data_IF_926938728264
#
_entry.id   IF_926938728264
#
_cell.length_a   1.000
_cell.length_b   1.000
_cell.length_c   1.000
_cell.angle_alpha   90.00
_cell.angle_beta   90.00
_cell.angle_gamma   90.00
#
_symmetry.space_group_name_H-M   'P 1'
#
loop_
_entity.id
_entity.type
_entity.pdbx_description
1 polymer ?
#
# COMPACT_ATOMS: atom_id res chain seq x y z
N UNK A 1 17.73 9.31 19.09
CA UNK A 1 18.75 9.43 19.27
C UNK A 1 19.59 9.53 17.70
N UNK A 2 20.16 11.01 16.96
CA UNK A 2 20.56 10.61 16.22
C UNK A 2 21.75 9.71 15.41
N UNK A 3 22.31 8.84 16.47
CA UNK A 3 23.00 8.02 15.50
C UNK A 3 23.04 6.56 16.03
N UNK A 4 21.00 6.57 16.03
CA UNK A 4 19.98 5.31 15.72
C UNK A 4 19.30 5.27 14.46
N UNK A 5 19.95 4.52 13.22
CA UNK A 5 19.60 4.30 12.33
C UNK A 5 18.73 3.04 12.09
N UNK A 6 17.39 3.45 12.43
CA UNK A 6 16.41 2.27 12.35
C UNK A 6 16.14 1.60 10.60
N UNK A 7 16.46 0.46 10.58
CA UNK A 7 15.76 0.05 8.69
C UNK A 7 14.53 0.07 8.46
N UNK A 8 13.96 0.24 7.76
CA UNK A 8 12.81 -0.24 7.15
C UNK A 8 13.55 0.15 5.81
N UNK A 9 13.67 -1.62 5.00
CA UNK A 9 14.13 -1.74 3.35
C UNK A 9 13.35 -0.96 2.55
N UNK A 10 12.12 -0.65 2.33
CA UNK A 10 11.12 -0.40 1.92
C UNK A 10 11.52 1.27 1.29
N UNK A 11 12.21 1.79 2.43
CA UNK A 11 12.71 2.42 2.32
C UNK A 11 13.84 3.07 1.59
N UNK A 12 14.13 2.20 1.33
CA UNK A 12 15.83 1.91 0.51
C UNK A 12 15.37 1.67 -0.82
N UNK A 13 14.52 1.96 -1.42
CA UNK A 13 13.88 1.57 -2.46
C UNK A 13 13.82 2.69 -3.41
N UNK A 14 14.39 2.76 -4.73
CA UNK A 14 14.48 3.75 -5.66
C UNK A 14 13.28 4.53 -5.66
N UNK A 15 11.74 3.70 -5.65
CA UNK A 15 10.86 4.15 -6.43
C UNK A 15 9.86 4.89 -5.17
N UNK A 16 10.45 4.43 -4.16
CA UNK A 16 10.01 5.19 -2.92
C UNK A 16 10.51 6.90 -2.79
N UNK A 17 11.65 6.92 -3.66
CA UNK A 17 12.61 8.08 -3.95
C UNK A 17 11.65 8.93 -5.00
N UNK A 18 11.45 8.28 -5.26
CA UNK A 18 10.85 8.60 -7.04
C UNK A 18 9.10 9.31 -6.66
N UNK A 19 8.75 8.72 -5.76
CA UNK A 19 7.46 9.30 -4.94
C UNK A 19 7.68 10.72 -4.33
N UNK A 20 8.25 11.01 -4.26
CA UNK A 20 8.96 12.33 -3.70
C UNK A 20 8.97 13.19 -5.07
N UNK A 21 9.88 12.67 -6.03
CA UNK A 21 9.91 13.07 -7.43
C UNK A 21 8.92 14.10 -8.12
N UNK A 22 7.81 12.76 -8.56
CA UNK A 22 7.05 12.71 -8.96
C UNK A 22 5.91 13.90 -8.51
N UNK A 23 5.51 14.13 -6.91
CA UNK A 23 5.13 14.50 -6.30
C UNK A 23 5.36 16.53 -6.34
N UNK A 24 6.75 16.58 -5.91
CA UNK A 24 7.21 17.40 -5.41
C UNK A 24 7.75 18.65 -6.69
N UNK A 25 8.56 17.56 -7.75
CA UNK A 25 8.85 18.02 -8.94
C UNK A 25 8.08 18.88 -10.03
N UNK A 26 6.69 18.17 -9.92
CA UNK A 26 5.71 18.07 -10.62
C UNK A 26 4.37 18.82 -10.54
N UNK A 27 4.32 20.54 -11.49
CA UNK A 27 3.62 20.90 -11.06
C UNK A 27 2.02 20.41 -11.72
N UNK A 28 2.49 19.45 -12.27
CA UNK A 28 1.14 18.55 -12.76
C UNK A 28 0.29 17.46 -12.21
N UNK A 29 1.01 17.10 -10.65
CA UNK A 29 0.85 15.99 -9.84
C UNK A 29 0.17 16.68 -8.79
N UNK A 30 0.79 17.45 -7.82
CA UNK A 30 0.66 18.29 -6.63
C UNK A 30 -0.68 18.93 -6.54
N UNK A 31 -0.96 19.57 -7.64
CA UNK A 31 -2.10 20.11 -7.01
C UNK A 31 -3.40 19.08 -7.32
N UNK A 32 -3.49 18.09 -8.04
CA UNK A 32 -4.46 17.08 -8.02
C UNK A 32 -4.33 16.32 -7.02
N UNK A 33 -3.37 16.49 -5.89
CA UNK A 33 -3.12 15.24 -5.09
C UNK A 33 -3.68 15.98 -3.48
N UNK A 34 -4.47 15.52 -3.70
CA UNK A 34 -5.71 16.07 -2.37
C UNK A 34 -7.25 15.83 -2.54
N UNK A 35 -8.20 15.94 -1.31
CA UNK A 35 -9.61 15.11 -1.28
C UNK A 35 -10.13 15.96 -2.06
N UNK A 36 -9.82 16.87 -2.67
CA UNK A 36 -10.98 17.47 -3.94
C UNK A 36 -11.12 16.90 -5.09
N UNK A 37 -9.84 15.74 -5.65
CA UNK A 37 -9.55 14.78 -6.74
C UNK A 37 -9.28 13.79 -6.43
N UNK A 38 -8.89 13.37 -5.41
CA UNK A 38 -8.74 11.74 -5.04
C UNK A 38 -10.18 11.67 -4.31
N UNK A 39 -10.35 10.35 -4.49
CA UNK A 39 -11.67 9.59 -4.07
C UNK A 39 -10.81 8.70 -3.37
N UNK A 40 -9.91 7.54 -3.18
CA UNK A 40 -9.08 7.01 -2.75
C UNK A 40 -7.93 6.61 -3.13
N UNK A 41 -6.82 6.46 -1.74
CA UNK A 41 -5.18 5.73 -1.79
C UNK A 41 -5.86 4.01 -1.46
N UNK A 42 -4.94 3.23 -2.16
CA UNK A 42 -4.65 2.03 -1.76
C UNK A 42 -3.34 1.24 -1.91
N UNK A 43 -3.16 1.05 -0.94
CA UNK A 43 -1.35 0.86 -0.69
C UNK A 43 -1.51 -1.02 -1.14
N UNK A 44 -1.18 -1.63 -1.72
CA UNK A 44 -0.78 -3.27 -1.85
C UNK A 44 0.95 -3.25 -1.72
N UNK A 45 0.90 -4.52 -0.40
CA UNK A 45 1.64 -5.21 -0.29
C UNK A 45 1.88 -6.77 -0.35
N UNK A 46 1.43 -7.46 -1.51
CA UNK A 46 1.47 -8.60 -1.54
C UNK A 46 2.88 -9.51 -1.93
N UNK A 47 2.46 -10.78 -1.34
CA UNK A 47 3.42 -12.15 -1.79
C UNK A 47 2.92 -13.04 -2.31
N UNK A 48 3.55 -13.86 -3.06
CA UNK A 48 2.89 -14.98 -3.56
C UNK A 48 3.58 -16.06 -2.83
N UNK A 49 4.77 -15.87 -2.13
CA UNK A 49 5.59 -16.64 -1.13
C UNK A 49 4.47 -17.05 0.46
N UNK A 50 4.50 -18.21 0.54
CA UNK A 50 3.87 -18.47 2.10
C UNK A 50 5.23 -18.26 3.57
N UNK A 51 5.18 -18.62 4.33
CA UNK A 51 6.46 -18.49 5.46
C UNK A 51 7.27 -18.85 5.64
N UNK A 52 7.09 -19.89 4.47
CA UNK A 52 8.62 -20.70 3.67
C UNK A 52 9.63 -20.81 5.06
N UNK A 53 8.95 -21.54 6.51
CA UNK A 53 10.05 -22.11 7.24
C UNK A 53 10.35 -21.27 8.39
N UNK A 54 9.18 -20.09 8.30
CA UNK A 54 9.84 -19.36 9.53
C UNK A 54 9.10 -19.31 10.28
N UNK A 55 8.02 -20.60 10.88
CA UNK A 55 6.73 -20.41 11.67
C UNK A 55 7.53 -19.80 12.93
N UNK A 56 8.85 -19.96 13.54
CA UNK A 56 8.95 -19.86 14.60
C UNK A 56 8.65 -18.64 14.87
N UNK A 57 9.56 -17.67 13.74
CA UNK A 57 9.21 -16.13 13.66
C UNK A 57 7.54 -15.87 13.49
N UNK A 58 7.21 -15.97 12.76
CA UNK A 58 5.79 -15.30 12.06
C UNK A 58 4.51 -15.79 12.93
N UNK A 59 4.77 -17.07 13.22
CA UNK A 59 3.04 -17.46 14.36
C UNK A 59 3.60 -16.51 15.78
N UNK A 60 2.26 -15.35 16.01
CA UNK A 60 2.41 -15.10 16.95
C UNK A 60 2.77 -12.77 16.74
N UNK A 61 3.22 -12.88 15.38
CA UNK A 61 3.33 -11.64 14.96
C UNK A 61 2.88 -11.34 13.68
N UNK A 62 2.17 -12.42 12.76
CA UNK A 62 1.11 -11.62 11.98
C UNK A 62 1.77 -10.82 10.78
N UNK A 63 0.65 -10.86 9.79
CA UNK A 63 0.88 -10.10 8.58
C UNK A 63 0.70 -8.36 9.07
N UNK A 64 -0.34 -8.08 9.75
CA UNK A 64 -0.27 -6.72 10.03
C UNK A 64 0.99 -6.08 11.08
N UNK A 65 1.69 -6.76 12.24
CA UNK A 65 2.77 -6.52 12.44
C UNK A 65 4.28 -6.37 11.87
N UNK A 66 3.76 -7.02 11.02
CA UNK A 66 5.62 -7.89 9.71
C UNK A 66 5.16 -6.95 8.59
N UNK A 67 4.18 -6.52 8.62
CA UNK A 67 3.95 -5.12 6.92
C UNK A 67 3.68 -3.99 7.50
N UNK A 68 2.07 -4.18 8.09
CA UNK A 68 1.33 -2.97 8.42
C UNK A 68 2.02 -1.44 9.04
N UNK A 69 2.53 -2.44 9.92
CA UNK A 69 3.35 -1.63 11.04
C UNK A 69 4.51 -1.02 10.86
N UNK A 70 5.13 -1.50 9.83
CA UNK A 70 6.26 -0.51 9.51
C UNK A 70 5.93 -0.18 7.92
N UNK A 71 6.34 -1.02 6.96
CA UNK A 71 6.24 -0.67 5.61
C UNK A 71 5.32 0.22 5.08
N UNK A 72 3.90 -0.80 5.11
CA UNK A 72 3.02 0.23 4.65
C UNK A 72 1.93 1.24 5.36
N UNK A 73 2.87 1.46 6.62
CA UNK A 73 2.50 3.10 7.40
C UNK A 73 3.42 3.70 6.98
N UNK A 74 4.62 3.89 6.46
CA UNK A 74 5.77 4.50 5.79
C UNK A 74 5.52 4.91 4.31
N UNK A 75 4.82 4.03 3.53
CA UNK A 75 4.73 4.52 2.41
C UNK A 75 3.05 5.30 2.07
N UNK A 76 2.64 5.09 3.27
CA UNK A 76 1.56 5.62 3.71
C UNK A 76 1.68 7.60 4.03
N UNK A 77 3.03 7.34 5.12
CA UNK A 77 3.27 8.72 5.48
C UNK A 77 3.98 9.50 3.84
N UNK A 78 4.46 9.41 3.37
CA UNK A 78 5.33 9.39 2.12
C UNK A 78 3.89 9.71 1.12
N UNK A 79 2.73 9.20 1.05
CA UNK A 79 1.97 9.50 -0.05
C UNK A 79 1.36 10.97 0.82
N UNK A 80 1.03 11.01 1.95
CA UNK A 80 -0.05 11.72 2.63
C UNK A 80 0.92 13.09 2.63
N UNK A 81 1.89 13.00 3.25
CA UNK A 81 2.64 14.20 3.32
C UNK A 81 2.63 15.52 2.67
N UNK A 82 2.53 16.46 3.57
CA UNK A 82 2.70 17.88 2.50
C UNK A 82 3.91 18.09 1.87
N UNK A 83 3.96 19.05 1.34
CA UNK A 83 5.52 19.44 0.55
C UNK A 83 6.23 20.11 1.71
N UNK A 84 7.55 19.32 1.65
CA UNK A 84 8.60 19.81 2.99
C UNK A 84 9.09 21.05 2.83
N UNK A 85 9.82 21.45 3.67
CA UNK A 85 10.49 23.00 3.03
C UNK A 85 11.89 22.35 2.35
N UNK A 86 12.74 21.42 2.79
CA UNK A 86 13.45 21.00 2.11
C UNK A 86 13.27 19.56 2.22
N UNK A 87 14.52 18.75 1.12
CA UNK A 87 14.38 17.29 1.15
C UNK A 87 16.14 16.75 2.32
N UNK A 88 16.32 17.60 2.97
CA UNK A 88 16.94 17.07 4.47
C UNK A 88 16.13 16.67 5.41
N UNK A 89 17.07 15.46 5.95
CA UNK A 89 16.03 14.69 6.78
C UNK A 89 15.52 15.10 7.99
N UNK A 90 15.51 15.87 8.61
CA UNK A 90 14.91 16.84 9.49
C UNK A 90 12.97 17.24 9.01
N UNK A 91 13.70 17.83 7.30
CA UNK A 91 11.80 18.47 7.14
C UNK A 91 11.11 17.11 6.54
N UNK A 92 11.90 16.10 6.15
CA UNK A 92 11.29 15.27 5.48
C UNK A 92 10.40 14.40 6.72
N UNK A 93 11.20 14.16 8.08
CA UNK A 93 10.75 13.73 9.19
C UNK A 93 9.28 14.35 9.62
N UNK A 94 9.63 15.33 9.63
CA UNK A 94 8.49 16.62 10.51
C UNK A 94 6.97 15.99 9.64
N UNK A 95 7.23 16.27 7.83
CA UNK A 95 5.80 15.98 8.10
C UNK A 95 5.20 14.62 7.71
N UNK A 96 6.00 12.78 7.82
CA UNK A 96 5.78 11.70 7.98
C UNK A 96 5.17 11.75 9.12
N UNK A 97 5.59 11.94 10.05
CA UNK A 97 5.72 12.49 11.72
C UNK A 97 4.33 13.34 11.96
N UNK A 98 3.85 14.00 11.35
CA UNK A 98 2.59 14.99 10.91
C UNK A 98 1.42 13.76 10.68
N UNK A 99 2.27 13.35 9.39
CA UNK A 99 1.07 13.15 9.17
C UNK A 99 0.59 11.48 9.78
N UNK A 100 1.74 10.86 10.38
CA UNK A 100 1.33 9.99 11.12
C UNK A 100 0.51 9.93 12.54
N UNK A 101 0.90 11.50 13.06
CA UNK A 101 -0.04 11.54 14.37
C UNK A 101 -1.67 11.66 13.70
N UNK A 102 -1.73 12.32 12.44
CA UNK A 102 -2.91 12.38 12.18
C UNK A 102 -3.84 10.90 11.54
N UNK A 103 -2.99 10.12 11.61
CA UNK A 103 -3.90 8.55 11.35
C UNK A 103 -4.91 8.03 12.23
N UNK A 104 -6.11 7.58 12.18
CA UNK A 104 -7.19 7.12 12.37
C UNK A 104 -7.05 5.65 11.91
N UNK A 105 -7.69 5.17 12.54
CA UNK A 105 -8.57 4.06 12.66
C UNK A 105 -10.23 4.26 12.70
N UNK A 106 -10.81 3.76 11.86
CA UNK A 106 -12.47 3.64 11.71
C UNK A 106 -13.08 3.10 13.29
N UNK A 107 -14.42 4.27 13.08
CA UNK A 107 -14.62 3.65 14.73
C UNK A 107 -15.21 2.50 14.65
N UNK A 108 -15.51 1.28 13.35
CA UNK A 108 -16.01 0.17 13.12
C UNK A 108 -14.93 -0.29 12.66
N UNK A 109 -14.49 -1.28 13.65
CA UNK A 109 -12.77 -1.84 13.26
C UNK A 109 -13.22 -3.54 12.64
N UNK A 110 -14.45 -3.91 12.88
CA UNK A 110 -15.39 -5.09 12.63
C UNK A 110 -15.56 -4.81 10.73
N UNK A 111 -15.96 -3.75 10.29
CA UNK A 111 -16.02 -3.26 9.00
C UNK A 111 -15.25 -2.63 8.23
N UNK A 112 -13.67 -2.28 9.14
CA UNK A 112 -12.94 -1.19 8.29
C UNK A 112 -11.65 -1.81 8.45
N UNK A 113 -11.47 -3.37 9.04
CA UNK A 113 -10.85 -4.17 9.03
C UNK A 113 -10.70 -5.58 8.83
N UNK A 114 -10.19 -6.19 8.08
CA UNK A 114 -10.21 -7.82 7.72
C UNK A 114 -8.53 -8.27 7.85
N UNK A 115 -8.75 -9.54 8.42
CA UNK A 115 -7.88 -10.16 8.50
C UNK A 115 -8.28 -11.89 7.87
N UNK A 116 -7.23 -12.44 7.65
CA UNK A 116 -7.11 -13.83 6.69
C UNK A 116 -6.04 -14.96 6.96
N UNK A 117 -6.32 -15.80 7.02
CA UNK A 117 -5.41 -17.06 7.40
C UNK A 117 -4.99 -18.11 5.97
N UNK A 118 -4.36 -17.86 5.09
CA UNK A 118 -4.04 -18.90 3.81
C UNK A 118 -4.69 -20.38 4.04
N UNK A 119 -5.17 -21.03 3.26
CA UNK A 119 -5.62 -22.31 3.22
C UNK A 119 -5.03 -22.78 1.57
N UNK A 120 -5.19 -24.14 2.00
CA UNK A 120 -4.55 -24.90 1.06
C UNK A 120 -4.88 -24.44 -0.58
N UNK A 121 -4.27 -24.73 -1.58
CA UNK A 121 -4.73 -24.51 -2.50
C UNK A 121 -3.95 -24.42 -3.56
N UNK A 122 -3.64 -23.69 -4.69
CA UNK A 122 -2.89 -23.56 -6.00
C UNK A 122 -2.24 -22.20 -6.69
N UNK A 123 -0.30 -22.35 -5.53
CA UNK A 123 0.15 -21.31 -6.27
C UNK A 123 0.63 -21.46 -7.60
N UNK A 124 -0.37 -20.72 -8.31
CA UNK A 124 0.39 -20.68 -10.26
C UNK A 124 -0.38 -21.86 -10.30
N UNK A 125 0.75 -23.08 -10.70
CA UNK A 125 0.81 -24.50 -10.87
C UNK A 125 1.29 -25.42 -10.05
N UNK A 126 1.52 -24.70 -9.05
CA UNK A 126 1.98 -25.89 -7.60
C UNK A 126 0.69 -25.94 -6.74
N UNK A 127 0.41 -26.82 -6.04
CA UNK A 127 -0.23 -27.10 -5.29
C UNK A 127 0.50 -26.77 -3.90
N UNK A 128 0.35 -26.22 -2.72
CA UNK A 128 0.28 -25.77 -1.68
C UNK A 128 -0.35 -26.07 -0.59
N UNK A 129 0.24 -26.08 0.45
CA UNK A 129 -0.70 -26.65 2.42
C UNK A 129 -1.03 -25.21 2.43
N UNK A 130 -2.05 -25.20 3.61
CA UNK A 130 -2.07 -24.14 4.28
C UNK A 130 -1.31 -23.64 5.40
N UNK A 131 -1.94 -22.59 5.86
CA UNK A 131 -1.09 -22.37 6.67
C UNK A 131 -0.80 -22.66 8.78
N UNK A 132 -1.60 -23.24 8.87
CA UNK A 132 -2.47 -24.40 9.91
C UNK A 132 -1.55 -25.50 9.23
N UNK A 133 -1.29 -26.00 8.81
CA UNK A 133 -0.46 -27.46 7.83
C UNK A 133 1.35 -27.20 7.71
N UNK A 134 1.70 -25.95 8.07
CA UNK A 134 2.81 -25.46 8.17
C UNK A 134 3.62 -26.11 8.82
N UNK A 135 4.91 -27.04 8.53
CA UNK A 135 5.71 -27.26 9.79
C UNK A 135 5.87 -26.48 10.50
N UNK A 136 6.01 -26.61 12.18
CA UNK A 136 6.43 -25.73 13.32
C UNK A 136 4.99 -24.45 13.50
N UNK A 137 3.88 -24.70 12.68
CA UNK A 137 2.62 -23.85 13.16
C UNK A 137 1.63 -23.93 13.77
N UNK A 138 1.33 -23.55 15.27
CA UNK A 138 0.26 -24.15 15.82
C UNK A 138 -0.93 -24.57 15.06
N UNK A 139 -1.67 -26.03 14.87
CA UNK A 139 -2.94 -25.98 14.21
C UNK A 139 -3.92 -25.56 15.26
N UNK A 140 -3.63 -24.59 16.32
CA UNK A 140 -5.36 -23.65 16.23
C UNK A 140 -4.40 -22.35 16.61
N UNK A 141 -3.44 -22.24 15.97
CA UNK A 141 -2.76 -20.83 15.85
C UNK A 141 -4.54 -19.69 14.77
N UNK A 142 -4.56 -18.20 15.41
CA UNK A 142 -5.16 -17.74 15.24
C UNK A 142 -4.21 -16.32 14.23
N UNK A 143 -2.96 -16.21 14.38
CA UNK A 143 -2.26 -15.23 13.11
C UNK A 143 -2.63 -15.09 12.00
N UNK A 144 -2.66 -14.42 11.61
CA UNK A 144 -3.23 -13.51 10.65
C UNK A 144 -2.17 -13.71 9.39
N UNK A 145 -2.30 -14.35 7.96
CA UNK A 145 -1.35 -14.49 6.95
C UNK A 145 -1.55 -13.21 6.10
N UNK A 146 -2.51 -12.68 6.36
CA UNK A 146 -3.58 -11.32 5.24
C UNK A 146 -3.93 -10.74 6.35
N UNK A 147 -3.85 -9.01 5.96
CA UNK A 147 -4.49 -7.94 6.59
C UNK A 147 -4.80 -6.97 5.73
N UNK A 148 -5.59 -6.31 6.12
CA UNK A 148 -6.44 -4.87 5.34
C UNK A 148 -6.68 -4.26 6.16
N UNK A 149 -6.63 -3.11 6.48
CA UNK A 149 -7.20 -1.80 7.16
C UNK A 149 -7.81 -0.65 6.32
N UNK A 150 -8.80 -0.54 6.21
CA UNK A 150 -8.94 1.42 6.11
C UNK A 150 -8.57 2.33 7.30
N UNK A 151 -8.00 3.38 6.48
CA UNK A 151 -7.66 4.56 7.47
C UNK A 151 -8.12 5.94 7.28
N UNK A 152 -7.53 6.35 7.81
CA UNK A 152 -7.75 8.00 7.92
C UNK A 152 -7.10 9.06 8.10
N UNK A 153 -6.57 10.56 7.56
CA UNK A 153 -5.46 11.10 7.67
C UNK A 153 -6.04 12.43 8.63
N UNK A 154 -6.19 12.63 9.67
CA UNK A 154 -6.85 14.15 9.87
C UNK A 154 -6.62 15.39 9.40
N UNK A 155 -6.13 15.05 8.33
CA UNK A 155 -5.66 16.78 7.87
C UNK A 155 -6.29 17.34 6.46
N UNK A 156 -6.55 18.72 6.36
CA UNK A 156 -7.61 19.26 5.59
C UNK A 156 -7.29 18.73 3.93
N UNK A 157 -5.74 18.06 3.70
CA UNK A 157 -5.32 17.49 2.34
C UNK A 157 -6.44 16.74 2.28
N UNK A 158 -6.55 15.47 3.11
CA UNK A 158 -6.96 14.19 3.19
C UNK A 158 -8.31 14.24 3.77
N UNK A 159 -9.11 14.99 4.54
CA UNK A 159 -10.15 14.82 5.10
C UNK A 159 -11.35 13.72 3.83
N UNK A 160 -12.03 13.32 4.65
CA UNK A 160 -12.89 12.22 3.78
C UNK A 160 -12.46 11.39 2.99
N UNK A 161 -10.79 11.17 2.45
CA UNK A 161 -10.01 10.29 1.70
C UNK A 161 -9.48 8.97 2.65
N UNK A 162 -10.31 8.06 1.92
CA UNK A 162 -9.74 6.84 3.04
C UNK A 162 -8.65 6.38 2.24
N UNK A 163 -7.69 5.21 3.36
CA UNK A 163 -6.06 5.07 2.65
C UNK A 163 -6.31 3.17 2.93
N UNK A 164 -6.49 2.74 2.32
CA UNK A 164 -6.69 1.25 2.23
C UNK A 164 -5.74 0.51 2.07
N UNK A 165 -5.14 0.15 3.23
CA UNK A 165 -3.90 -0.83 3.04
C UNK A 165 -4.46 -2.38 3.42
N UNK A 166 -3.73 -2.76 2.26
CA UNK A 166 -3.61 -4.61 2.69
C UNK A 166 -2.00 -5.27 2.27
N UNK A 167 -2.11 -6.13 2.59
CA UNK A 167 -0.72 -7.04 2.43
C UNK A 167 -1.10 -8.95 3.17
N UNK A 168 -0.63 -9.43 2.32
CA UNK A 168 -0.79 -10.75 2.25
C UNK A 168 0.42 -11.59 1.56
N UNK A 169 0.39 -13.12 2.40
CA UNK A 169 1.23 -14.15 2.13
C UNK A 169 0.19 -15.01 0.81
N UNK A 170 0.73 -15.76 -0.10
CA UNK A 170 0.04 -16.82 -0.84
C UNK A 170 -0.86 -15.97 -1.56
N UNK A 171 -0.80 -14.99 -1.98
CA UNK A 171 -1.31 -14.08 -3.06
C UNK A 171 -1.64 -14.30 -4.60
N UNK A 172 -2.06 -13.72 -4.65
CA UNK A 172 -1.80 -14.08 -7.13
C UNK A 172 -0.81 -13.58 -7.21
N UNK A 173 -0.36 -12.60 -7.07
CA UNK A 173 1.58 -11.99 -7.57
C UNK A 173 1.95 -11.33 -6.27
N UNK A 174 3.43 -11.32 -6.14
CA UNK A 174 4.20 -10.63 -5.72
C UNK A 174 3.94 -9.03 -6.06
N UNK A 175 3.87 -8.15 -5.80
CA UNK A 175 3.80 -6.54 -5.35
C UNK A 175 3.73 -5.88 -4.77
N UNK A 176 4.39 -4.82 -4.71
CA UNK A 176 4.02 -3.34 -4.21
C UNK A 176 3.89 -2.27 -4.92
N UNK A 177 2.59 -1.61 -4.49
CA UNK A 177 2.04 -0.78 -4.96
C UNK A 177 1.34 0.21 -4.48
N UNK A 178 1.53 1.37 -5.17
CA UNK A 178 0.53 2.42 -4.46
C UNK A 178 -0.64 3.52 -5.31
N UNK A 179 -1.31 3.23 -5.26
CA UNK A 179 -3.15 3.31 -6.43
C UNK A 179 -3.50 4.64 -5.60
N UNK A 180 -2.91 5.76 -6.72
CA UNK A 180 -3.99 7.07 -6.10
C UNK A 180 -4.92 7.17 -7.04
N UNK A 181 -6.13 7.07 -6.35
CA UNK A 181 -7.56 6.91 -7.41
C UNK A 181 -8.23 8.24 -7.73
N UNK A 182 -8.37 8.64 -8.88
CA UNK A 182 -9.18 10.03 -8.96
C UNK A 182 -10.95 9.66 -8.44
N UNK A 183 -11.19 10.71 -8.44
CA UNK A 183 -13.08 11.34 -8.52
C UNK A 183 -13.38 11.23 -9.72
N UNK A 184 -14.65 10.51 -10.20
CA UNK A 184 -14.87 10.70 -11.30
C UNK A 184 -15.81 12.27 -11.86
N UNK A 185 -15.18 13.10 -12.96
CA UNK A 185 -15.53 13.90 -13.08
C UNK A 185 -17.19 14.05 -13.06
N UNK A 186 -17.86 15.28 -12.01
CA UNK A 186 -18.86 15.65 -12.09
C UNK A 186 -20.26 15.50 -13.47
N UNK A 187 -19.49 15.97 -14.05
CA UNK A 187 -20.63 15.95 -15.50
C UNK A 187 -19.49 15.37 -16.62
N UNK A 188 -20.28 14.69 -17.15
CA UNK A 188 -19.44 14.52 -18.60
C UNK A 188 -20.51 15.05 -20.08
N UNK A 189 -19.67 15.74 -21.02
CA UNK A 189 -20.96 16.30 -21.87
C UNK A 189 -20.87 14.80 -23.13
N UNK A 190 -21.06 13.65 -22.56
CA UNK A 190 -20.70 12.68 -23.73
C UNK A 190 -22.11 12.14 -23.23
N UNK A 191 -22.73 10.94 -24.13
CA UNK A 191 -24.09 10.24 -24.03
C UNK A 191 -23.30 8.86 -23.33
N UNK A 192 -24.50 9.14 -22.35
CA UNK A 192 -24.06 7.84 -21.10
C UNK A 192 -23.56 6.32 -21.39
N UNK A 193 -23.70 6.03 -22.65
CA UNK A 193 -23.39 5.01 -23.68
C UNK A 193 -21.92 4.71 -24.14
N UNK A 194 -21.44 6.03 -24.33
CA UNK A 194 -20.06 6.75 -24.51
C UNK A 194 -18.92 6.17 -23.21
N UNK A 195 -19.71 6.17 -22.50
CA UNK A 195 -18.73 6.36 -20.79
C UNK A 195 -18.86 4.90 -20.00
N UNK A 196 -19.59 4.14 -20.36
CA UNK A 196 -19.95 2.69 -19.87
C UNK A 196 -18.80 2.24 -18.99
N UNK A 197 -17.81 2.00 -19.85
CA UNK A 197 -16.23 1.42 -20.14
C UNK A 197 -15.05 2.55 -19.43
N UNK A 198 -15.65 4.20 -19.37
CA UNK A 198 -14.74 4.77 -18.34
C UNK A 198 -14.94 4.52 -17.19
N UNK A 199 -13.31 4.05 -17.22
CA UNK A 199 -13.31 3.79 -15.27
C UNK A 199 -12.89 5.35 -14.25
N UNK A 200 -12.14 5.62 -13.13
CA UNK A 200 -11.57 6.16 -12.43
C UNK A 200 -10.37 6.49 -13.05
N UNK A 201 -9.54 7.58 -12.99
CA UNK A 201 -8.27 8.12 -13.43
C UNK A 201 -7.25 7.59 -12.46
N UNK A 202 -6.12 7.05 -12.52
CA UNK A 202 -5.48 6.50 -11.47
C UNK A 202 -3.82 6.82 -11.68
N UNK A 203 -3.29 7.48 -10.31
CA UNK A 203 -1.90 7.63 -10.52
C UNK A 203 -1.07 5.70 -9.72
N UNK A 204 -0.73 4.97 -10.70
CA UNK A 204 0.17 3.58 -9.92
C UNK A 204 0.98 4.03 -9.71
N UNK A 205 2.21 3.99 -8.63
CA UNK A 205 3.11 3.97 -8.16
C UNK A 205 3.65 2.31 -8.12
N UNK A 206 4.71 1.47 -8.87
CA UNK A 206 4.79 0.41 -8.62
C UNK A 206 6.19 0.36 -7.79
N UNK A 207 6.16 0.26 -6.65
CA UNK A 207 7.51 -0.24 -5.97
C UNK A 207 8.42 -1.19 -6.17
N UNK A 208 7.70 -2.17 -6.73
CA UNK A 208 8.31 -3.55 -6.96
C UNK A 208 7.29 -4.84 -6.97
N UNK A 209 7.34 -5.93 -8.25
CA UNK A 209 8.30 -5.05 -9.55
C UNK A 209 8.38 -4.71 -10.12
N UNK A 210 9.42 -4.71 -11.74
CA UNK A 210 8.89 -3.52 -12.35
C UNK A 210 8.67 -2.55 -12.10
N UNK A 211 9.64 -1.62 -11.35
CA UNK A 211 9.48 -0.52 -10.82
C UNK A 211 9.11 0.60 -11.90
N UNK A 212 7.80 1.72 -11.49
CA UNK A 212 7.73 2.21 -12.34
C UNK A 212 6.44 3.12 -11.89
N UNK A 213 5.76 3.62 -13.28
CA UNK A 213 4.49 4.57 -12.94
C UNK A 213 3.47 4.73 -13.22
N UNK A 214 2.49 3.95 -13.58
CA UNK A 214 1.66 4.10 -14.43
C UNK A 214 0.44 5.16 -14.37
N UNK A 215 0.03 6.34 -15.44
CA UNK A 215 -1.25 6.83 -14.98
C UNK A 215 -2.30 6.34 -16.26
N UNK A 216 -3.35 6.28 -15.63
CA UNK A 216 -4.64 5.51 -16.45
C UNK A 216 -5.81 6.80 -16.39
N UNK A 217 -6.29 6.99 -17.39
CA UNK A 217 -7.14 7.60 -17.81
C UNK A 217 -7.94 7.75 -19.26
N UNK A 218 -9.13 8.23 -19.71
CA UNK A 218 -10.28 8.11 -20.83
C UNK A 218 -9.11 8.27 -21.99
N UNK A 219 -9.44 7.90 -23.04
CA UNK A 219 -9.19 8.54 -24.41
C UNK A 219 -10.37 7.93 -25.26
N UNK A 220 -9.97 8.88 -26.54
CA UNK A 220 -10.95 8.33 -27.69
C UNK A 220 -10.76 7.15 -28.10
N UNK A 221 -11.86 6.08 -28.34
CA UNK A 221 -11.54 4.85 -29.45
C UNK A 221 -11.49 5.05 -30.60
N UNK A 222 -10.55 4.63 -31.57
CA UNK A 222 -10.14 5.63 -32.95
C UNK A 222 -11.66 4.44 -33.54
N UNK A 223 -12.30 5.78 -34.00
CA UNK A 223 -13.29 4.89 -34.85
C UNK A 223 -14.54 5.86 -35.41
N UNK A 224 -15.82 5.95 -35.63
CA UNK A 224 -16.79 6.93 -36.02
C UNK A 224 -17.22 7.43 -35.61
N UNK A 225 -17.56 6.62 -34.02
CA UNK A 225 -18.20 6.56 -33.26
C UNK A 225 -17.61 7.56 -31.75
N UNK A 226 -18.02 8.36 -30.74
CA UNK A 226 -17.79 9.09 -29.99
C UNK A 226 -17.82 7.73 -28.68
N UNK A 227 -17.11 7.39 -28.53
CA UNK A 227 -16.75 6.19 -27.42
C UNK A 227 -15.44 6.36 -26.66
N UNK A 228 -15.21 6.50 -25.57
CA UNK A 228 -14.03 6.68 -24.45
C UNK A 228 -13.80 5.44 -23.32
N UNK A 229 -12.83 4.75 -23.39
CA UNK A 229 -12.19 3.91 -23.16
C UNK A 229 -11.15 4.14 -21.93
N UNK A 230 -10.72 3.58 -20.49
CA UNK A 230 -9.62 3.43 -20.20
C UNK A 230 -8.40 3.34 -21.21
N UNK A 231 -7.24 4.15 -21.14
CA UNK A 231 -6.16 3.21 -21.42
C UNK A 231 -4.80 3.70 -20.53
N UNK A 232 -3.96 3.65 -20.44
CA UNK A 232 -2.33 3.63 -19.60
C UNK A 232 -1.64 4.19 -20.37
N UNK A 233 -0.83 4.64 -19.42
CA UNK A 233 0.78 5.60 -20.01
C UNK A 233 1.74 4.89 -18.80
N UNK A 234 2.69 4.10 -19.63
CA UNK A 234 3.62 3.41 -18.63
C UNK A 234 5.25 4.00 -18.66
N UNK A 235 5.49 4.36 -17.75
CA UNK A 235 6.68 4.32 -17.36
C UNK A 235 7.52 3.56 -16.35
N UNK A 236 8.22 2.83 -16.64
CA UNK A 236 9.47 1.77 -16.39
C UNK A 236 11.07 2.27 -15.87
N UNK A 237 11.39 1.69 -14.75
CA UNK A 237 12.79 2.03 -14.66
C UNK A 237 13.71 1.29 -15.50
N UNK A 238 13.19 0.05 -15.40
CA UNK A 238 14.30 -0.64 -16.40
C UNK A 238 13.83 -0.44 -18.08
N UNK A 239 13.27 0.17 -18.52
CA UNK A 239 13.44 0.41 -19.75
C UNK A 239 14.00 2.04 -20.03
N UNK A 240 13.56 2.82 -19.12
CA UNK A 240 14.01 4.73 -19.42
C UNK A 240 14.89 4.53 -18.78
N UNK A 241 15.92 3.91 -18.42
CA UNK A 241 17.98 4.08 -17.11
C UNK A 241 17.93 2.44 -17.86
N UNK A 242 19.51 2.59 -17.74
CA UNK A 242 20.20 1.70 -18.22
C UNK A 242 20.94 1.37 -17.23
N UNK A 243 21.08 1.88 -15.93
CA UNK A 243 21.51 1.44 -14.80
C UNK A 243 20.96 0.73 -13.78
N UNK A 244 20.95 -0.38 -13.73
CA UNK A 244 20.89 -1.16 -12.30
C UNK A 244 20.20 0.22 -11.13
N UNK A 245 19.17 -0.04 -10.58
CA UNK A 245 18.87 0.76 -9.25
C UNK A 245 19.70 -0.14 -8.12
N UNK A 246 20.28 0.54 -7.53
CA UNK A 246 21.44 -0.21 -5.99
C UNK A 246 20.08 -1.28 -5.31
N UNK A 247 20.58 -1.79 -4.70
CA UNK A 247 19.80 -2.60 -3.81
C UNK A 247 19.13 -1.87 -2.70
N UNK A 248 18.10 -1.85 -2.15
CA UNK A 248 17.73 -1.23 -0.54
C UNK A 248 18.80 -1.16 -0.18
N UNK A 249 19.39 -2.40 0.85
CA UNK A 249 20.55 -2.38 1.70
C UNK A 249 21.64 -1.76 1.15
N UNK A 250 22.33 -1.82 0.18
CA UNK A 250 23.09 -1.29 -0.36
C UNK A 250 23.22 0.25 -0.02
N UNK A 251 22.21 0.91 -0.81
CA UNK A 251 21.94 2.23 -0.62
C UNK A 251 21.64 2.53 0.96
N UNK A 252 20.91 2.09 1.86
CA UNK A 252 20.88 2.33 3.08
C UNK A 252 22.09 2.00 4.38
N UNK A 253 23.31 1.57 3.62
CA UNK A 253 24.47 1.56 4.58
C UNK A 253 25.29 2.40 4.13
N UNK A 254 25.50 3.06 2.65
CA UNK A 254 25.86 3.92 2.18
C UNK A 254 25.19 5.29 2.62
N UNK A 255 24.04 5.41 2.77
CA UNK A 255 23.36 6.91 3.49
C UNK A 255 23.61 6.91 4.85
N UNK A 256 23.80 5.54 5.80
CA UNK A 256 24.16 5.74 7.25
C UNK A 256 25.73 6.17 7.28
N UNK A 257 27.05 5.77 6.15
CA UNK A 257 28.25 6.21 6.22
C UNK A 257 28.42 7.61 6.00
N UNK A 258 27.34 8.36 4.58
CA UNK A 258 27.43 9.91 4.87
C UNK A 258 26.14 10.76 5.52
N UNK A 259 26.08 10.21 6.45
CA UNK A 259 25.91 10.81 8.32
C UNK A 259 24.42 11.33 8.66
N UNK A 260 23.76 11.59 7.43
CA UNK A 260 21.88 11.82 8.04
C UNK A 260 20.95 11.77 6.88
N UNK A 261 20.66 10.67 6.47
CA UNK A 261 19.71 10.25 5.74
C UNK A 261 18.47 10.19 5.90
N UNK A 262 17.42 11.28 5.11
CA UNK A 262 16.07 10.90 4.96
C UNK A 262 15.45 10.32 5.43
N UNK A 263 15.64 8.75 4.83
CA UNK A 263 14.72 7.86 4.85
C UNK A 263 15.01 6.91 5.92
N UNK A 264 15.57 7.18 7.27
CA UNK A 264 15.38 6.22 8.55
C UNK A 264 14.32 6.59 9.51
N UNK A 265 12.97 6.00 9.94
CA UNK A 265 12.08 6.00 10.78
C UNK A 265 12.83 6.88 12.07
N UNK A 266 12.22 7.70 12.74
CA UNK A 266 12.13 8.06 14.23
C UNK A 266 11.99 7.41 15.23
N UNK A 267 12.68 7.40 16.07
CA UNK A 267 11.79 6.59 17.74
C UNK A 267 9.92 7.24 17.43
N UNK A 268 10.02 8.17 17.29
CA UNK A 268 8.18 8.97 16.92
C UNK A 268 7.72 8.40 16.21
N UNK A 269 8.05 8.41 14.84
CA UNK A 269 7.55 7.77 13.28
C UNK A 269 6.76 6.13 14.40
N UNK A 270 8.00 5.73 14.57
CA UNK A 270 8.02 4.04 15.21
C UNK A 270 6.59 3.78 16.21
N UNK A 271 6.76 4.69 17.10
CA UNK A 271 6.23 4.78 18.33
C UNK A 271 4.17 5.34 18.16
N UNK A 272 4.35 6.40 16.75
CA UNK A 272 3.00 6.79 16.59
C UNK A 272 2.77 5.35 15.37
N UNK A 273 3.64 4.57 14.48
CA UNK A 273 3.00 2.99 13.91
C UNK A 273 2.17 2.44 14.77
N UNK A 274 2.61 1.89 15.90
CA UNK A 274 2.33 1.34 17.18
C UNK A 274 1.11 1.87 17.48
N UNK A 275 1.26 2.91 17.74
CA UNK A 275 -0.16 4.19 18.29
C UNK A 275 -1.02 3.48 17.20
N UNK A 276 -1.30 3.71 16.17
CA UNK A 276 -2.04 3.15 14.72
C UNK A 276 -2.37 1.77 15.25
N UNK A 277 -1.66 0.79 15.32
CA UNK A 277 -1.96 -0.66 14.56
C UNK A 277 -2.68 -1.38 15.99
N UNK A 278 -1.86 -0.53 17.39
CA UNK A 278 -2.23 -1.48 18.85
C UNK A 278 -3.59 -1.72 19.37
N UNK A 279 -4.37 -0.99 18.90
CA UNK A 279 -5.80 -0.95 18.87
C UNK A 279 -6.29 -1.94 18.31
N UNK A 280 -6.09 -2.06 16.87
CA UNK A 280 -6.33 -3.13 15.66
C UNK A 280 -6.52 -4.35 16.08
N UNK A 281 -4.77 -4.53 16.71
CA UNK A 281 -4.62 -5.97 17.03
C UNK A 281 -5.18 -6.00 18.81
N UNK A 282 -5.49 -5.29 19.81
CA UNK A 282 -5.87 -5.55 20.68
C UNK A 282 -7.42 -5.84 20.76
N UNK A 283 -8.11 -5.37 19.51
CA UNK A 283 -9.46 -5.60 18.80
C UNK A 283 -9.63 -7.17 18.39
N UNK A 284 -8.20 -7.87 17.30
CA UNK A 284 -8.35 -8.94 17.34
C UNK A 284 -8.18 -10.06 18.11
N UNK A 285 -7.45 -9.83 18.68
CA UNK A 285 -7.27 -10.56 20.03
C UNK A 285 -8.43 -10.85 21.34
N UNK A 286 -9.37 -10.20 21.25
CA UNK A 286 -10.73 -10.08 22.12
C UNK A 286 -11.50 -11.49 21.44
N UNK A 287 -11.43 -12.30 20.00
CA UNK A 287 -11.96 -13.16 19.19
C UNK A 287 -12.25 -13.11 18.16
N UNK A 288 -12.61 -14.42 17.57
CA UNK A 288 -12.62 -14.46 15.85
C UNK A 288 -11.42 -15.54 15.87
N UNK A 289 -11.81 -16.08 14.36
CA UNK A 289 -10.82 -16.77 13.81
C UNK A 289 -10.19 -15.70 12.69
N UNK A 290 -9.31 -15.44 11.84
CA UNK A 290 -8.99 -15.00 10.54
C UNK A 290 -9.85 -16.01 9.47
N UNK A 291 -10.36 -15.38 8.65
CA UNK A 291 -10.94 -15.96 7.46
C UNK A 291 -10.23 -16.88 6.94
N UNK A 292 -10.54 -18.07 6.13
CA UNK A 292 -9.63 -19.12 5.49
C UNK A 292 -10.15 -18.35 3.64
N UNK A 293 -8.56 -18.14 3.01
CA UNK A 293 -8.76 -17.92 1.66
C UNK A 293 -7.91 -18.86 1.30
N UNK A 294 -8.12 -19.71 -0.23
CA UNK A 294 -7.08 -20.34 -0.73
C UNK A 294 -5.69 -19.42 -1.20
N UNK A 295 -4.63 -20.13 -1.08
CA UNK A 295 -3.97 -19.85 -1.76
C UNK A 295 -3.87 -19.39 -3.33
N UNK A 296 -3.11 -18.72 -3.89
CA UNK A 296 -3.64 -17.85 -4.83
C UNK A 296 -4.46 -17.02 -5.38
N UNK A 297 -4.88 -16.97 -4.56
CA UNK A 297 -5.84 -15.46 -4.60
C UNK A 297 -6.14 -13.99 -3.83
N UNK A 298 -6.50 -12.98 -3.79
CA UNK A 298 -6.10 -11.95 -3.25
C UNK A 298 -6.74 -11.71 -2.16
N UNK A 299 -6.99 -12.46 -1.17
CA UNK A 299 -7.32 -12.40 0.08
C UNK A 299 -8.80 -13.01 0.56
N UNK A 300 -9.04 -13.04 1.71
CA UNK A 300 -10.74 -13.58 2.08
C UNK A 300 -11.70 -12.34 1.93
N UNK A 301 -13.14 -12.98 1.13
CA UNK A 301 -13.83 -12.37 1.20
C UNK A 301 -13.91 -10.96 2.28
N UNK A 302 -13.84 -11.05 3.50
CA UNK A 302 -14.40 -9.78 4.06
C UNK A 302 -13.16 -8.65 3.90
N UNK A 303 -12.25 -8.96 3.04
CA UNK A 303 -11.45 -7.86 2.29
C UNK A 303 -11.78 -6.79 1.45
N UNK A 304 -12.65 -7.39 0.41
CA UNK A 304 -13.52 -7.02 -0.62
C UNK A 304 -14.65 -6.50 0.19
N UNK A 305 -15.40 -7.38 0.97
CA UNK A 305 -16.81 -6.38 1.73
C UNK A 305 -16.61 -4.75 2.28
N UNK A 306 -15.11 -4.87 2.82
CA UNK A 306 -14.38 -3.57 3.56
C UNK A 306 -14.53 -2.59 2.35
N UNK A 307 -14.89 -3.02 0.73
CA UNK A 307 -14.31 -1.64 0.23
C UNK A 307 -15.30 -1.14 -0.45
N UNK A 308 -16.41 -2.48 -0.72
CA UNK A 308 -17.53 -2.62 -0.99
C UNK A 308 -18.76 -2.15 -0.72
N UNK A 309 -18.64 -1.04 0.74
CA UNK A 309 -19.14 -0.85 1.48
C UNK A 309 -19.18 0.83 1.57
N UNK A 310 -18.18 1.04 0.83
CA UNK A 310 -18.34 2.58 0.06
C UNK A 310 -18.32 2.22 -1.85
N UNK A 311 -19.03 0.99 -2.15
CA UNK A 311 -18.96 1.40 -3.78
C UNK A 311 -17.74 1.22 -4.27
N UNK A 312 -16.79 1.20 -3.27
CA UNK A 312 -15.23 1.09 -4.10
C UNK A 312 -14.81 -0.50 -3.77
N UNK A 313 -13.96 -0.89 -4.96
CA UNK A 313 -13.10 -2.39 -5.46
C UNK A 313 -11.71 -2.28 -5.12
N UNK A 314 -11.06 -3.68 -4.88
CA UNK A 314 -9.58 -3.68 -4.77
C UNK A 314 -9.29 -2.83 -6.07
N UNK A 315 -8.10 -2.49 -6.18
CA UNK A 315 -7.30 -2.47 -7.58
C UNK A 315 -6.83 -4.07 -7.76
N UNK A 316 -6.74 -4.61 -9.05
CA UNK A 316 -5.95 -5.78 -9.47
C UNK A 316 -4.98 -5.41 -9.92
N UNK A 317 -3.35 -5.47 -9.69
CA UNK A 317 -2.68 -5.09 -9.62
C UNK A 317 -2.12 -5.64 -11.02
#
# INVERSE_FOLDING_TARGET
>A
PDSVFRIDHYLGKETVQNLLALRFANQLFEPVWNANYVDHVQITMAEDIGIAGRAGYYDGIGAARDVIQNHLLQLLALTAMEEPVSFDAKDLRAEKEKVLSAVRLPEDLDKGAARGQYAGGWQGAEEVVGYLQEDGVDPASCTETFAAVTLEVDTRRWAGVPFYLRTGKRLGKRVTEIAVVFKRAPHLPFEHTATEELGQNAIVIRVQPDEGVTLRFGSKVPGAQMEVRDVTMDFGYGSSFTEASPEAYERLILDVLLGDPPLFPRHEEVESSWRILDPLMRHWAKGGKPEQYPAGTWGPPAADHMLERDGRTWRMP
#
